data_IF_255022043446
#
_entry.id   IF_255022043446
#
_cell.length_a   1.000
_cell.length_b   1.000
_cell.length_c   1.000
_cell.angle_alpha   90.00
_cell.angle_beta   90.00
_cell.angle_gamma   90.00
#
_symmetry.space_group_name_H-M   'P 1'
#
loop_
_entity.id
_entity.type
_entity.pdbx_description
1 polymer ?
#
# COMPACT_ATOMS: atom_id res chain seq x y z
N UNK A 1 -3.01 -20.08 -33.56
CA UNK A 1 -2.54 -18.80 -33.86
C UNK A 1 -2.93 -17.76 -32.70
N UNK A 2 -4.27 -16.98 -32.99
CA UNK A 2 -4.16 -16.55 -31.58
C UNK A 2 -4.24 -16.58 -30.20
N UNK A 3 -4.37 -18.15 -29.82
CA UNK A 3 -4.49 -19.16 -28.75
C UNK A 3 -2.35 -19.08 -28.41
N UNK A 4 -1.92 -19.49 -29.61
CA UNK A 4 -0.10 -19.14 -29.13
C UNK A 4 0.05 -17.47 -28.99
N UNK A 5 -0.19 -16.78 -29.59
CA UNK A 5 -0.05 -14.93 -29.46
C UNK A 5 -0.41 -14.64 -28.13
N UNK A 6 -2.21 -15.34 -27.70
CA UNK A 6 -2.14 -15.30 -26.09
C UNK A 6 -1.80 -15.39 -24.92
N UNK A 7 -0.86 -17.10 -25.29
CA UNK A 7 0.01 -17.59 -24.54
C UNK A 7 1.24 -16.69 -24.07
N UNK A 8 1.81 -16.04 -25.41
CA UNK A 8 3.63 -15.66 -25.96
C UNK A 8 2.77 -14.04 -24.78
N UNK A 9 1.74 -13.27 -25.07
CA UNK A 9 1.80 -12.43 -24.02
C UNK A 9 1.40 -12.67 -22.86
N UNK A 10 1.25 -13.99 -22.02
CA UNK A 10 1.13 -14.98 -20.92
C UNK A 10 2.69 -14.53 -20.34
N UNK A 11 3.55 -14.87 -21.20
CA UNK A 11 4.94 -15.24 -20.85
C UNK A 11 5.84 -14.54 -20.70
N UNK A 12 5.45 -12.94 -21.24
CA UNK A 12 6.30 -12.00 -21.09
C UNK A 12 6.30 -11.46 -19.27
N UNK A 13 7.58 -11.41 -18.84
CA UNK A 13 7.32 -10.64 -17.43
C UNK A 13 7.23 -9.53 -17.22
N UNK A 14 5.81 -9.32 -17.26
CA UNK A 14 5.27 -7.77 -16.92
C UNK A 14 5.95 -6.84 -16.06
N UNK A 15 5.92 -6.00 -16.30
CA UNK A 15 7.23 -4.56 -15.16
C UNK A 15 6.20 -3.72 -14.45
N UNK A 16 6.08 -3.37 -12.86
CA UNK A 16 5.38 -2.20 -12.17
C UNK A 16 6.09 -1.61 -11.65
N UNK A 17 5.74 -0.16 -11.59
CA UNK A 17 6.09 0.74 -10.76
C UNK A 17 4.99 0.63 -9.49
N UNK A 18 5.39 0.25 -8.32
CA UNK A 18 4.55 0.27 -7.15
C UNK A 18 5.22 1.64 -5.98
N UNK A 19 4.03 2.57 -6.56
CA UNK A 19 4.60 3.92 -5.92
C UNK A 19 3.58 4.31 -4.69
N UNK A 20 4.11 4.40 -3.62
CA UNK A 20 3.60 5.80 -2.39
C UNK A 20 4.10 6.60 -1.55
N UNK A 21 3.75 6.51 -0.50
CA UNK A 21 4.54 8.11 -0.23
C UNK A 21 5.28 7.82 1.21
N UNK A 22 6.01 6.36 0.84
CA UNK A 22 6.89 5.72 2.44
C UNK A 22 6.02 5.27 3.55
N UNK A 23 4.84 5.13 3.94
CA UNK A 23 3.78 4.93 4.53
C UNK A 23 4.06 3.41 4.68
N UNK A 24 4.12 2.44 5.84
CA UNK A 24 4.31 1.48 5.68
C UNK A 24 3.43 0.60 4.99
N UNK A 25 1.96 1.30 5.70
CA UNK A 25 0.95 0.06 5.31
C UNK A 25 0.59 0.34 3.38
N UNK A 26 0.93 1.43 2.68
CA UNK A 26 0.40 2.06 1.47
C UNK A 26 1.55 1.01 1.02
N UNK A 27 2.56 0.62 1.41
CA UNK A 27 4.29 -0.11 0.94
C UNK A 27 3.52 -1.10 1.06
N UNK A 28 3.02 -1.93 2.10
CA UNK A 28 2.31 -3.06 1.95
C UNK A 28 1.35 -3.45 0.89
N UNK A 29 0.34 -2.78 0.36
CA UNK A 29 -0.92 -2.89 -0.49
C UNK A 29 -0.16 -3.00 -1.80
N UNK A 30 0.50 -2.31 -2.12
CA UNK A 30 1.30 -1.94 -3.73
C UNK A 30 2.04 -2.95 -3.49
N UNK A 31 3.01 -3.47 -3.10
CA UNK A 31 3.96 -5.04 -2.97
C UNK A 31 2.87 -6.34 -2.73
N UNK A 32 1.50 -6.35 -2.62
CA UNK A 32 0.94 -7.22 -1.92
C UNK A 32 0.04 -7.44 -3.61
N UNK A 33 -0.09 -6.45 -4.07
CA UNK A 33 -1.25 -6.55 -5.15
C UNK A 33 -0.48 -6.52 -6.14
N UNK A 34 0.72 -6.27 -6.49
CA UNK A 34 1.72 -6.66 -7.66
C UNK A 34 2.28 -7.95 -7.28
N UNK A 35 2.71 -8.72 -6.25
CA UNK A 35 2.95 -10.21 -5.92
C UNK A 35 1.96 -10.84 -6.42
N UNK A 36 0.44 -10.89 -5.78
CA UNK A 36 -0.60 -11.71 -6.33
C UNK A 36 -0.96 -11.79 -7.59
N UNK A 37 -0.46 -10.61 -8.42
CA UNK A 37 -1.13 -10.30 -10.11
C UNK A 37 0.49 -10.99 -10.64
N UNK A 38 1.44 -11.60 -9.84
CA UNK A 38 3.17 -12.01 -10.20
C UNK A 38 3.63 -10.94 -11.42
N UNK A 39 3.62 -9.85 -10.67
CA UNK A 39 4.60 -8.76 -11.55
C UNK A 39 5.73 -8.29 -11.09
N UNK A 40 6.99 -8.29 -11.71
CA UNK A 40 8.03 -8.10 -11.18
C UNK A 40 8.13 -6.32 -10.93
N UNK A 41 8.28 -5.99 -9.96
CA UNK A 41 7.74 -4.98 -9.46
C UNK A 41 9.02 -3.72 -8.82
N UNK A 42 9.33 -2.49 -9.29
CA UNK A 42 9.77 -1.57 -8.56
C UNK A 42 9.10 -1.06 -7.64
N UNK A 43 9.43 -0.54 -6.30
CA UNK A 43 9.25 0.37 -5.35
C UNK A 43 9.91 1.41 -5.49
N UNK A 44 9.20 2.55 -5.28
CA UNK A 44 9.23 4.20 -5.77
C UNK A 44 8.52 4.68 -4.79
N UNK A 45 9.14 5.33 -4.00
CA UNK A 45 8.83 6.72 -3.13
C UNK A 45 8.42 8.31 -3.84
N UNK A 46 7.45 8.72 -4.24
CA UNK A 46 6.86 9.60 -4.50
C UNK A 46 6.71 11.14 -3.42
N UNK A 47 7.74 12.07 -3.92
CA UNK A 47 7.94 13.56 -3.40
C UNK A 47 6.89 14.98 -4.42
N UNK A 48 5.81 15.15 -3.32
CA UNK A 48 5.26 16.18 -3.84
C UNK A 48 5.81 17.85 -4.03
N UNK A 49 5.91 18.64 -4.84
CA UNK A 49 5.79 20.10 -4.46
C UNK A 49 4.98 21.01 -3.97
N UNK A 50 5.26 22.15 -3.72
CA UNK A 50 4.08 23.07 -3.00
C UNK A 50 3.62 23.48 -4.46
N UNK A 51 2.20 23.25 -4.53
CA UNK A 51 1.34 23.52 -3.86
C UNK A 51 0.66 22.29 -3.28
N UNK A 52 0.91 21.52 -4.50
CA UNK A 52 0.02 20.15 -4.57
C UNK A 52 0.45 19.19 -3.20
N UNK A 53 1.69 19.33 -2.20
CA UNK A 53 1.97 18.69 -1.61
C UNK A 53 0.46 18.94 -0.42
N UNK A 54 0.10 20.20 -0.28
CA UNK A 54 -1.05 20.59 0.37
C UNK A 54 -2.56 20.42 0.10
N UNK A 55 -2.49 20.10 -1.37
CA UNK A 55 -4.20 20.46 -1.66
C UNK A 55 -4.40 18.93 -1.91
N UNK A 56 -5.91 18.70 -2.39
CA UNK A 56 -6.66 17.56 -2.41
C UNK A 56 -5.82 17.06 -4.39
N UNK A 57 -5.54 15.91 -4.19
CA UNK A 57 -6.09 15.30 -5.46
C UNK A 57 -6.90 15.66 -6.40
N UNK A 58 -6.38 15.86 -7.87
CA UNK A 58 -7.07 16.80 -8.92
C UNK A 58 -7.77 18.19 -8.79
N UNK A 59 -7.32 18.55 -7.54
CA UNK A 59 -7.81 20.39 -7.65
C UNK A 59 -6.71 21.29 -8.53
N UNK A 60 -5.46 20.72 -9.04
CA UNK A 60 -4.66 21.40 -9.71
C UNK A 60 -4.17 19.94 -10.61
N UNK A 61 -4.31 20.72 -11.88
CA UNK A 61 -3.09 19.99 -12.64
C UNK A 61 -2.32 18.76 -12.29
N UNK A 62 -1.96 17.58 -12.62
CA UNK A 62 -0.71 17.11 -12.38
C UNK A 62 0.10 17.38 -13.63
N UNK A 63 1.32 17.80 -13.49
CA UNK A 63 2.17 18.44 -14.01
C UNK A 63 3.82 17.85 -13.69
N UNK A 64 4.75 18.03 -14.60
CA UNK A 64 6.20 17.69 -14.22
C UNK A 64 6.91 18.08 -12.92
N UNK A 65 6.44 19.15 -12.89
CA UNK A 65 6.74 20.01 -11.98
C UNK A 65 5.70 20.09 -10.46
N UNK A 66 4.93 18.80 -10.62
CA UNK A 66 4.43 18.60 -9.58
C UNK A 66 5.29 17.91 -8.29
N UNK A 67 5.94 17.16 -9.11
CA UNK A 67 6.70 15.62 -8.52
C UNK A 67 8.52 16.11 -8.24
N UNK A 68 8.71 16.41 -7.22
CA UNK A 68 10.19 16.84 -6.59
C UNK A 68 11.31 15.86 -7.24
N UNK A 69 10.92 14.91 -7.20
CA UNK A 69 12.01 13.01 -7.83
C UNK A 69 11.00 13.17 -9.21
N UNK A 70 10.56 13.64 -9.90
CA UNK A 70 10.02 13.50 -11.55
C UNK A 70 11.49 12.39 -11.97
N UNK A 71 12.53 12.40 -11.71
CA UNK A 71 13.55 12.05 -12.46
C UNK A 71 14.20 10.22 -12.36
N UNK A 72 13.27 10.11 -10.70
CA UNK A 72 13.40 9.07 -10.48
C UNK A 72 12.09 7.71 -11.17
N UNK A 73 11.46 8.59 -12.04
CA UNK A 73 10.41 7.72 -13.03
C UNK A 73 10.40 8.43 -14.56
N UNK A 74 11.86 8.54 -14.87
CA UNK A 74 12.13 8.63 -16.30
C UNK A 74 13.07 7.43 -16.76
N UNK A 75 12.64 6.95 -16.60
CA UNK A 75 13.54 5.14 -17.22
C UNK A 75 12.90 5.33 -18.90
N UNK A 76 14.61 4.53 -19.20
CA UNK A 76 13.95 4.29 -20.65
C UNK A 76 13.26 2.53 -20.95
N UNK A 77 12.77 2.35 -19.83
CA UNK A 77 11.83 1.19 -19.93
C UNK A 77 11.05 1.56 -19.18
N UNK A 78 9.42 1.62 -19.49
CA UNK A 78 8.31 2.21 -19.25
C UNK A 78 7.73 0.69 -18.64
N UNK A 79 7.14 1.06 -17.64
CA UNK A 79 6.35 -0.15 -16.80
C UNK A 79 5.19 -0.58 -17.72
N UNK A 80 4.72 -1.90 -17.36
CA UNK A 80 3.16 -1.83 -18.06
C UNK A 80 2.27 -1.65 -17.17
N UNK A 81 2.39 -1.56 -16.03
CA UNK A 81 1.44 -1.12 -14.55
C UNK A 81 2.18 -0.07 -13.85
N UNK A 82 1.33 0.54 -13.54
CA UNK A 82 1.61 1.79 -12.46
C UNK A 82 0.64 1.36 -11.28
N UNK A 83 0.98 1.10 -10.02
CA UNK A 83 0.06 0.62 -8.92
C UNK A 83 0.56 1.95 -7.60
N UNK A 84 -0.10 2.32 -7.65
CA UNK A 84 0.22 3.44 -6.29
C UNK A 84 -1.22 3.28 -5.43
N UNK A 85 -0.29 3.72 -4.11
CA UNK A 85 -1.70 3.58 -2.88
C UNK A 85 -1.02 5.00 -1.97
N UNK A 86 -2.13 5.52 -1.68
CA UNK A 86 -1.81 6.86 -0.62
C UNK A 86 -2.30 8.37 -1.55
N UNK A 87 -2.75 9.41 -0.82
CA UNK A 87 -2.90 10.29 -1.26
C UNK A 87 -1.66 10.84 -2.86
N UNK A 88 -0.76 10.88 -2.17
CA UNK A 88 0.64 11.59 -3.13
C UNK A 88 0.52 10.74 -4.00
N UNK A 89 0.63 9.57 -4.16
CA UNK A 89 0.88 8.98 -5.46
C UNK A 89 -0.32 8.80 -6.12
N UNK A 90 -1.53 9.61 -6.47
CA UNK A 90 -3.12 10.05 -7.07
C UNK A 90 -2.23 10.96 -8.21
N UNK A 91 -1.22 11.50 -7.74
CA UNK A 91 -0.50 12.75 -8.42
C UNK A 91 0.69 11.75 -9.47
N UNK A 92 1.03 10.93 -9.71
CA UNK A 92 1.84 10.46 -10.73
C UNK A 92 0.56 10.04 -11.38
N UNK A 93 -0.17 9.01 -10.95
CA UNK A 93 -0.78 8.46 -11.72
C UNK A 93 -2.00 9.56 -12.94
N UNK A 94 -2.18 9.99 -12.73
CA UNK A 94 -2.87 11.31 -12.99
C UNK A 94 -1.83 11.52 -14.18
N UNK A 95 -0.70 11.97 -13.60
CA UNK A 95 0.25 12.82 -14.97
C UNK A 95 0.93 11.02 -15.84
N UNK A 96 0.98 10.37 -15.44
CA UNK A 96 1.44 9.23 -16.18
C UNK A 96 0.32 8.94 -17.36
N UNK A 97 -1.00 8.88 -16.87
CA UNK A 97 -2.13 8.58 -17.75
C UNK A 97 -2.59 9.83 -18.72
N UNK A 98 -2.29 10.76 -18.39
CA UNK A 98 -2.47 11.91 -19.51
C UNK A 98 -1.47 12.09 -20.31
N UNK A 99 0.17 11.62 -20.08
CA UNK A 99 1.07 11.50 -20.94
C UNK A 99 0.66 10.02 -22.00
N UNK A 100 0.77 9.01 -21.30
CA UNK A 100 0.98 8.06 -21.72
C UNK A 100 -0.34 7.18 -22.09
N UNK A 101 -0.87 7.87 -22.05
CA UNK A 101 -2.48 7.16 -22.35
C UNK A 101 -2.99 5.72 -22.33
N UNK A 102 -2.68 4.68 -23.03
CA UNK A 102 -3.15 3.53 -22.96
C UNK A 102 -1.71 2.61 -23.02
N UNK A 103 -0.84 2.94 -23.03
CA UNK A 103 0.64 2.59 -22.95
C UNK A 103 0.88 1.98 -21.69
N UNK A 104 0.55 2.19 -20.66
CA UNK A 104 0.83 1.96 -19.19
C UNK A 104 -0.39 1.70 -18.57
N UNK A 105 -0.91 0.25 -17.54
CA UNK A 105 -2.15 0.36 -16.72
C UNK A 105 -1.93 0.84 -15.83
N UNK A 106 -3.00 2.05 -15.12
CA UNK A 106 -2.92 2.21 -14.00
C UNK A 106 -3.91 1.91 -12.89
N UNK A 107 -3.27 1.72 -11.55
CA UNK A 107 -4.24 0.92 -11.01
C UNK A 107 -4.05 1.61 -9.18
N UNK A 108 -4.64 2.07 -8.79
CA UNK A 108 -4.79 2.55 -7.25
C UNK A 108 -5.88 2.14 -6.48
N UNK A 109 -4.73 1.94 -5.08
CA UNK A 109 -5.69 1.40 -3.73
C UNK A 109 -5.87 2.59 -2.83
N UNK A 110 -7.12 1.86 -2.77
CA UNK A 110 -7.71 3.04 -1.96
C UNK A 110 -8.79 3.82 -2.59
N UNK A 111 -9.40 4.95 -2.08
CA UNK A 111 -10.60 6.01 -2.43
C UNK A 111 -9.61 7.05 -3.09
N UNK A 112 -9.00 7.02 -4.13
CA UNK A 112 -8.06 8.32 -4.75
C UNK A 112 -8.89 9.82 -4.71
N UNK A 113 -10.16 10.16 -3.90
CA UNK A 113 -10.59 11.17 -3.77
C UNK A 113 -10.91 11.76 -5.07
N UNK A 114 -10.97 11.42 -6.20
CA UNK A 114 -11.12 12.24 -7.65
C UNK A 114 -12.05 10.79 -8.30
N UNK A 115 -12.30 11.15 -9.54
CA UNK A 115 -13.10 10.29 -10.14
C UNK A 115 -12.29 9.32 -10.97
N UNK A 116 -12.79 7.82 -10.30
CA UNK A 116 -12.24 6.47 -10.58
C UNK A 116 -12.28 6.34 -11.96
N UNK A 117 -12.48 7.31 -12.97
CA UNK A 117 -12.80 7.04 -14.60
C UNK A 117 -10.70 7.51 -15.06
N UNK A 118 -10.34 8.28 -13.67
CA UNK A 118 -9.10 8.81 -14.75
C UNK A 118 -8.00 7.32 -14.06
N UNK A 119 -8.83 6.41 -13.56
CA UNK A 119 -7.29 5.31 -13.50
C UNK A 119 -8.33 4.20 -14.80
N UNK A 120 -7.51 2.91 -14.55
CA UNK A 120 -7.87 1.87 -15.46
C UNK A 120 -8.49 1.22 -14.08
N UNK A 121 -8.04 1.09 -13.71
CA UNK A 121 -8.80 0.35 -12.22
C UNK A 121 -8.34 1.16 -10.80
N UNK A 122 -9.76 1.20 -9.82
CA UNK A 122 -9.29 1.28 -8.45
C UNK A 122 -9.68 -0.03 -7.30
N UNK A 123 -9.01 0.00 -6.41
CA UNK A 123 -9.67 -0.99 -5.69
C UNK A 123 -9.31 -0.49 -4.06
N UNK A 124 -10.90 -0.67 -3.96
CA UNK A 124 -11.23 -0.01 -2.46
C UNK A 124 -11.95 -0.65 -1.20
N UNK A 125 -11.57 -0.54 -0.27
CA UNK A 125 -12.64 -1.26 0.61
C UNK A 125 -13.93 -0.94 0.49
N UNK A 126 -14.90 -2.08 1.17
CA UNK A 126 -15.95 -1.73 0.89
C UNK A 126 -16.97 -0.90 1.86
N UNK A 127 -16.03 -0.40 2.75
CA UNK A 127 -16.67 0.73 3.35
C UNK A 127 -15.97 2.19 2.93
N UNK A 128 -15.54 1.87 2.09
CA UNK A 128 -15.49 3.57 0.94
C UNK A 128 -16.70 3.81 0.18
N UNK A 129 -16.98 5.29 -0.09
CA UNK A 129 -18.14 5.30 -1.17
C UNK A 129 -18.22 5.29 -2.36
N UNK A 130 -16.61 5.32 -2.46
CA UNK A 130 -16.13 5.40 -4.06
C UNK A 130 -16.60 4.52 -4.80
N UNK A 131 -17.89 4.56 -6.07
CA UNK A 131 -17.94 3.29 -6.81
C UNK A 131 -18.15 3.58 -8.44
N UNK A 132 -17.78 3.01 -9.05
CA UNK A 132 -17.85 2.88 -10.71
C UNK A 132 -17.16 1.66 -11.14
N UNK A 133 -17.40 1.83 -12.74
CA UNK A 133 -17.15 0.45 -13.45
C UNK A 133 -16.17 0.16 -13.91
N UNK A 134 -15.02 0.69 -13.32
CA UNK A 134 -13.59 0.25 -12.91
C UNK A 134 -13.08 0.24 -11.80
N UNK A 135 -13.97 0.33 -10.32
CA UNK A 135 -13.90 0.02 -9.04
C UNK A 135 -14.27 -1.23 -8.95
N UNK A 136 -13.05 -2.21 -8.05
CA UNK A 136 -13.24 -3.10 -7.46
C UNK A 136 -13.41 -2.93 -5.94
N UNK A 137 -14.05 -3.74 -5.43
CA UNK A 137 -14.46 -3.33 -3.83
C UNK A 137 -14.00 -4.53 -2.84
N UNK A 138 -13.08 -4.64 -1.92
CA UNK A 138 -12.21 -5.43 -1.25
C UNK A 138 -13.05 -5.15 0.30
N UNK A 139 -13.37 -6.96 0.28
CA UNK A 139 -13.33 -6.96 1.78
C UNK A 139 -12.32 -6.52 3.11
N UNK A 140 -11.04 -7.24 2.36
CA UNK A 140 -10.15 -6.63 3.41
C UNK A 140 -9.36 -6.10 2.73
N UNK A 141 -8.01 -5.40 3.65
CA UNK A 141 -6.75 -4.52 3.21
C UNK A 141 -5.98 -5.73 2.74
N UNK A 142 -5.83 -4.96 1.41
CA UNK A 142 -4.65 -5.68 0.63
C UNK A 142 -3.29 -5.83 1.37
N UNK A 143 -2.67 -6.77 1.48
CA UNK A 143 -1.25 -6.79 2.26
C UNK A 143 -0.36 -7.60 1.55
N UNK A 144 0.89 -7.75 1.57
CA UNK A 144 1.91 -8.44 1.47
C UNK A 144 2.25 -9.91 1.84
N UNK A 145 1.35 -10.25 3.37
CA UNK A 145 1.72 -11.10 4.12
C UNK A 145 1.15 -12.39 3.44
N UNK A 146 2.21 -13.31 3.28
CA UNK A 146 1.84 -14.46 2.67
C UNK A 146 1.94 -15.50 4.24
N UNK A 147 1.73 -17.40 3.80
CA UNK A 147 2.50 -17.93 4.68
C UNK A 147 3.59 -18.34 4.38
N UNK A 148 4.47 -18.07 3.34
CA UNK A 148 5.74 -18.66 3.14
C UNK A 148 6.40 -17.34 4.36
N UNK A 149 6.11 -16.10 3.91
CA UNK A 149 6.47 -15.01 4.86
C UNK A 149 6.34 -15.56 6.11
N UNK A 150 5.28 -15.74 6.99
CA UNK A 150 5.24 -15.75 7.82
C UNK A 150 5.97 -16.90 8.77
N UNK A 151 6.37 -18.35 7.76
CA UNK A 151 6.93 -19.80 8.32
C UNK A 151 8.39 -18.63 7.99
N UNK A 152 8.93 -18.21 7.65
CA UNK A 152 10.07 -17.63 7.26
C UNK A 152 10.49 -16.38 8.45
N UNK A 153 9.44 -15.60 8.56
CA UNK A 153 9.49 -14.98 10.05
C UNK A 153 9.51 -15.37 11.37
N UNK A 154 8.68 -16.58 11.49
CA UNK A 154 8.26 -17.92 12.74
C UNK A 154 9.91 -18.22 13.06
N UNK A 155 10.92 -18.21 11.86
CA UNK A 155 11.94 -19.05 11.87
C UNK A 155 13.01 -18.32 12.48
N UNK A 156 12.74 -17.40 12.66
CA UNK A 156 14.26 -15.78 12.28
C UNK A 156 13.61 -15.47 14.29
N UNK A 157 12.55 -15.75 14.79
CA UNK A 157 12.39 -15.23 15.92
C UNK A 157 11.99 -16.07 16.97
N UNK A 158 12.30 -17.31 16.40
CA UNK A 158 12.07 -18.68 17.21
C UNK A 158 12.87 -18.48 18.43
N UNK A 159 14.55 -18.45 18.09
CA UNK A 159 15.35 -18.46 19.12
C UNK A 159 15.35 -16.98 20.06
N UNK A 160 14.51 -15.65 19.28
CA UNK A 160 14.45 -14.95 20.18
C UNK A 160 13.20 -14.81 20.92
N UNK A 161 12.38 -15.63 21.03
CA UNK A 161 11.18 -15.91 21.59
C UNK A 161 11.00 -17.15 22.67
N UNK A 162 12.39 -17.97 22.47
CA UNK A 162 12.23 -19.43 23.48
C UNK A 162 12.06 -19.02 24.10
N UNK A 163 12.77 -18.39 25.60
CA UNK A 163 12.38 -18.51 26.40
C UNK A 163 11.44 -17.70 27.26
N UNK A 164 10.45 -17.53 26.36
CA UNK A 164 9.45 -17.12 26.65
C UNK A 164 8.31 -18.01 27.24
N UNK A 165 7.41 -17.91 28.08
CA UNK A 165 6.52 -18.75 28.36
C UNK A 165 5.20 -18.70 27.38
N UNK A 166 4.77 -20.37 27.41
CA UNK A 166 4.10 -20.79 26.47
C UNK A 166 2.03 -20.04 27.06
N UNK A 167 1.24 -19.90 26.79
CA UNK A 167 0.74 -18.58 25.55
C UNK A 167 1.77 -17.49 25.25
N UNK A 168 2.41 -17.00 24.36
CA UNK A 168 2.95 -15.91 24.21
C UNK A 168 1.56 -14.87 23.29
N UNK A 169 1.33 -13.66 23.94
CA UNK A 169 0.41 -13.19 23.58
C UNK A 169 1.14 -11.79 22.60
N UNK A 170 0.82 -11.30 21.92
CA UNK A 170 1.37 -10.27 21.09
C UNK A 170 0.12 -9.10 21.71
N UNK A 171 0.79 -7.61 22.26
CA UNK A 171 0.40 -6.66 21.92
C UNK A 171 0.27 -5.32 21.25
N UNK A 172 -0.23 -5.07 20.04
CA UNK A 172 -0.01 -3.97 19.15
C UNK A 172 -1.15 -2.85 19.93
N UNK A 173 0.38 -2.02 20.06
CA UNK A 173 -0.10 -0.46 20.23
C UNK A 173 -0.67 0.75 19.61
N UNK A 174 -1.50 1.66 19.06
CA UNK A 174 -1.32 1.92 17.94
C UNK A 174 -0.65 3.80 18.46
N UNK A 175 -0.30 4.47 17.87
CA UNK A 175 0.21 6.14 18.28
C UNK A 175 -0.86 6.89 18.15
N UNK A 176 -0.36 8.07 18.60
CA UNK A 176 -1.61 9.15 18.45
C UNK A 176 -1.54 9.54 16.76
N UNK A 177 -2.96 9.41 16.76
CA UNK A 177 -3.21 10.20 15.26
C UNK A 177 -4.45 11.63 15.49
N UNK A 178 -4.84 11.88 14.17
CA UNK A 178 -5.99 13.02 14.77
C UNK A 178 -7.67 13.07 14.82
N UNK A 179 -7.37 11.45 15.26
CA UNK A 179 -8.64 10.86 16.04
C UNK A 179 -8.45 10.48 17.29
N UNK A 180 -7.40 10.45 17.66
CA UNK A 180 -7.01 9.34 19.00
C UNK A 180 -5.68 10.46 19.69
N UNK A 181 -6.37 10.65 20.61
CA UNK A 181 -4.92 11.21 21.75
C UNK A 181 -4.09 9.73 22.14
N UNK A 182 -3.54 9.58 22.63
CA UNK A 182 -2.49 8.55 23.23
C UNK A 182 -1.78 9.59 24.41
N UNK A 183 -1.67 9.53 25.17
CA UNK A 183 -1.29 10.70 26.11
C UNK A 183 -0.37 9.78 27.76
N UNK A 184 -0.14 10.50 28.38
CA UNK A 184 0.87 9.77 29.56
C UNK A 184 0.00 9.23 30.46
N UNK A 185 -1.85 9.69 29.79
CA UNK A 185 -3.05 9.09 31.08
C UNK A 185 -3.48 8.23 30.67
N UNK A 186 -3.41 7.07 29.03
CA UNK A 186 -3.64 6.38 28.53
C UNK A 186 -2.67 5.41 28.87
N UNK A 187 -1.26 5.71 28.40
CA UNK A 187 -0.33 4.96 28.83
C UNK A 187 -0.38 4.19 30.11
N UNK A 188 -0.56 4.70 30.87
CA UNK A 188 -0.50 4.68 32.03
C UNK A 188 -1.91 3.97 32.54
N UNK A 189 -3.13 3.90 32.39
CA UNK A 189 -3.84 3.00 32.41
C UNK A 189 -4.25 1.65 30.90
N UNK A 190 -2.94 2.05 30.45
CA UNK A 190 -2.61 0.43 29.40
C UNK A 190 -1.74 -0.42 30.08
N UNK A 191 -1.00 0.23 31.17
CA UNK A 191 -0.04 -0.34 31.77
C UNK A 191 -0.51 -1.21 33.10
N UNK A 192 -1.44 -0.22 33.89
CA UNK A 192 -2.42 -0.85 34.80
C UNK A 192 -3.20 -2.23 34.35
N UNK A 193 -3.63 -2.06 33.21
CA UNK A 193 -4.31 -3.51 32.38
C UNK A 193 -3.07 -4.59 32.19
N UNK A 194 -2.50 -4.25 31.63
CA UNK A 194 -1.51 -5.13 31.37
C UNK A 194 -0.86 -5.79 32.59
N UNK A 195 -0.82 -5.21 33.64
CA UNK A 195 -0.38 -6.08 35.07
C UNK A 195 -1.17 -6.77 35.60
N UNK A 196 -2.65 -6.24 35.61
CA UNK A 196 -4.17 -6.99 35.86
C UNK A 196 -3.98 -8.41 35.05
N UNK A 197 -3.73 -8.04 33.82
CA UNK A 197 -3.51 -9.25 32.70
C UNK A 197 -2.51 -10.43 32.80
N UNK A 198 -1.09 -9.83 33.27
CA UNK A 198 -0.22 -10.67 33.33
C UNK A 198 -0.21 -11.30 35.36
N UNK A 199 -0.71 -10.78 36.01
CA UNK A 199 -1.01 -11.21 37.64
C UNK A 199 -2.07 -12.66 37.26
N UNK A 200 -2.82 -12.18 36.09
CA UNK A 200 -4.37 -13.01 36.98
C UNK A 200 -3.71 -14.69 35.40
N UNK A 201 -2.70 -14.16 34.81
CA UNK A 201 -2.82 -15.19 33.45
C UNK A 201 -1.40 -15.97 33.56
N UNK A 202 -0.89 -17.13 32.89
CA UNK A 202 -0.31 -17.30 32.89
C UNK A 202 0.50 -17.69 31.56
N UNK A 203 0.70 -16.19 31.02
CA UNK A 203 1.01 -15.62 29.78
C UNK A 203 2.39 -15.24 29.71
N UNK A 204 3.29 -14.79 28.35
CA UNK A 204 3.79 -13.93 28.19
C UNK A 204 3.71 -13.17 27.17
N UNK A 205 3.70 -11.61 27.30
CA UNK A 205 3.55 -10.71 26.54
C UNK A 205 4.04 -9.54 26.21
#
# INVERSE_FOLDING_TARGET
>A
DRYNNFMEDYKKDKIAWCVTDGAAGNISQVKGLASAMKLNYQLKTIELRAPWKYLPPGYLQSIDSTIKNISDFKESILPDYIITAGRKSVYLSLLFKSKLKNKVKTIHIQDPKVNSQLFDHVIAPEHDSINGPNVIKSVLAINHITDELLLSETEKFRDKLSFLKKPIVTLIVGGKNNNYIFDKSAVLNLSKKIDEILENNSISL
#
